data_IF_855098797620
#
_entry.id   IF_855098797620
#
_cell.length_a   1.000
_cell.length_b   1.000
_cell.length_c   1.000
_cell.angle_alpha   90.00
_cell.angle_beta   90.00
_cell.angle_gamma   90.00
#
_symmetry.space_group_name_H-M   'P 1'
#
loop_
_entity.id
_entity.type
_entity.pdbx_description
1 polymer ?
#
# COMPACT_ATOMS: atom_id res chain seq x y z
N UNK A 1 4.07 -12.65 -0.77
CA UNK A 1 4.75 -11.27 -1.09
C UNK A 1 4.29 -10.70 -2.43
N UNK A 2 3.26 -10.56 -2.71
CA UNK A 2 2.24 -9.45 -3.43
C UNK A 2 2.12 -8.40 -2.87
N UNK A 3 1.51 -8.35 -1.72
CA UNK A 3 0.97 -8.08 -0.71
C UNK A 3 1.84 -6.99 -0.53
N UNK A 4 2.98 -7.19 0.13
CA UNK A 4 4.35 -6.55 0.18
C UNK A 4 5.13 -5.75 -0.42
N UNK A 5 5.10 -6.58 -1.48
CA UNK A 5 5.14 -5.62 -2.63
C UNK A 5 4.45 -4.36 -3.39
N UNK A 6 3.22 -4.65 -3.26
CA UNK A 6 2.68 -3.63 -3.70
C UNK A 6 2.10 -2.48 -2.40
N UNK A 7 2.29 -2.77 -0.91
CA UNK A 7 2.72 -1.61 0.04
C UNK A 7 3.71 -0.94 0.05
N UNK A 8 5.04 -1.73 -0.45
CA UNK A 8 6.27 -0.80 -0.30
C UNK A 8 6.12 -0.02 -1.38
N UNK A 9 5.65 -0.06 -3.00
CA UNK A 9 5.32 0.45 -3.70
C UNK A 9 4.47 1.77 -3.74
N UNK A 10 3.39 1.50 -2.63
CA UNK A 10 2.39 2.42 -2.31
C UNK A 10 3.32 3.44 -0.98
N UNK A 11 3.93 3.24 -0.39
CA UNK A 11 5.60 3.78 0.57
C UNK A 11 6.24 5.03 -0.26
N UNK A 12 6.76 4.09 -1.39
CA UNK A 12 7.54 4.86 -2.25
C UNK A 12 7.18 6.32 -3.18
N UNK A 13 5.50 5.99 -3.22
CA UNK A 13 4.87 6.66 -4.00
C UNK A 13 4.20 7.68 -3.00
N UNK A 14 4.43 7.55 -1.85
CA UNK A 14 3.75 8.66 -0.57
C UNK A 14 5.53 9.33 -0.24
N UNK A 15 6.84 9.04 -0.81
CA UNK A 15 7.92 9.61 -0.32
C UNK A 15 8.15 8.82 0.93
N UNK A 16 7.56 7.87 1.51
CA UNK A 16 8.48 7.70 2.62
C UNK A 16 9.77 6.78 2.57
N UNK A 17 9.85 6.16 1.23
CA UNK A 17 10.74 5.48 0.39
C UNK A 17 11.60 6.08 -0.11
N UNK A 18 13.02 5.80 -0.80
CA UNK A 18 13.73 6.06 -1.60
C UNK A 18 13.53 5.04 -2.60
N UNK A 19 13.36 5.36 -3.68
CA UNK A 19 12.51 5.02 -5.34
C UNK A 19 14.16 4.15 -5.03
N UNK A 20 14.45 2.24 -5.30
CA UNK A 20 15.97 1.45 -5.18
C UNK A 20 16.12 1.39 -6.61
N UNK A 21 15.39 2.16 -7.73
CA UNK A 21 15.62 2.24 -8.79
C UNK A 21 16.30 3.21 -9.42
N UNK A 22 15.20 4.63 -9.24
CA UNK A 22 15.95 6.16 -9.55
C UNK A 22 17.20 6.80 -8.43
N UNK A 23 16.72 6.18 -7.37
CA UNK A 23 17.86 6.61 -6.14
C UNK A 23 16.77 8.09 -5.46
N UNK A 24 15.61 8.35 -6.10
CA UNK A 24 14.80 9.27 -5.38
C UNK A 24 14.13 9.04 -4.66
N UNK A 25 13.61 10.20 -3.57
CA UNK A 25 12.50 10.15 -3.57
C UNK A 25 11.39 11.40 -4.00
N UNK A 26 10.67 10.83 -4.56
CA UNK A 26 9.31 11.15 -5.46
C UNK A 26 7.91 11.51 -4.49
N UNK A 27 7.63 12.04 -4.06
CA UNK A 27 5.84 12.05 -3.39
C UNK A 27 4.99 11.88 -4.98
N UNK A 28 4.22 10.92 -5.18
CA UNK A 28 3.13 10.90 -5.72
C UNK A 28 1.89 10.64 -5.34
N UNK A 29 1.27 11.62 -4.20
CA UNK A 29 0.06 10.68 -3.94
C UNK A 29 -1.32 10.53 -4.70
N UNK A 30 -1.10 10.58 -5.91
CA UNK A 30 -2.17 10.33 -6.74
C UNK A 30 -1.97 8.41 -6.84
N UNK A 31 -0.29 7.66 -7.38
CA UNK A 31 -0.19 6.55 -7.43
C UNK A 31 0.06 5.71 -6.47
N UNK A 32 0.36 6.13 -4.53
CA UNK A 32 0.16 5.92 -3.67
C UNK A 32 -1.50 5.38 -3.17
N UNK A 33 -2.88 6.46 -3.78
CA UNK A 33 -3.84 5.91 -3.67
C UNK A 33 -4.77 4.68 -4.95
N UNK A 34 -3.83 5.34 -5.82
CA UNK A 34 -4.22 4.21 -6.84
C UNK A 34 -3.93 2.30 -6.19
N UNK A 35 -2.32 2.51 -5.53
CA UNK A 35 -1.96 1.14 -5.09
C UNK A 35 -2.67 0.66 -3.82
N UNK A 36 -3.68 1.88 -3.00
CA UNK A 36 -4.31 1.41 -1.48
C UNK A 36 -5.73 0.69 -2.26
N UNK A 37 -5.83 1.54 -3.05
CA UNK A 37 -7.28 0.86 -3.61
C UNK A 37 -7.37 -0.40 -4.35
N UNK A 38 -6.20 -0.35 -5.44
CA UNK A 38 -6.12 -1.97 -5.46
C UNK A 38 -5.87 -2.54 -4.52
N UNK A 39 -5.29 -2.34 -3.59
CA UNK A 39 -5.20 -3.65 -2.54
C UNK A 39 -6.70 -3.76 -1.94
N UNK A 40 -7.27 -2.54 -1.51
CA UNK A 40 -9.15 -2.83 -1.29
C UNK A 40 -9.46 -3.68 -2.39
N UNK A 41 -9.67 -3.28 -3.50
CA UNK A 41 -10.05 -4.31 -4.58
C UNK A 41 -10.25 -5.64 -3.69
N UNK A 42 -8.55 -5.97 -3.87
CA UNK A 42 -8.53 -7.36 -3.88
C UNK A 42 -8.69 -7.95 -2.50
N UNK A 43 -8.94 -7.29 -1.31
CA UNK A 43 -9.72 -7.93 -0.60
C UNK A 43 -11.24 -8.28 -0.70
N UNK A 44 -11.29 -7.38 -1.03
CA UNK A 44 -13.30 -7.63 -1.69
C UNK A 44 -13.31 -8.59 -2.55
N UNK A 45 -12.53 -9.00 -3.97
CA UNK A 45 -12.83 -9.76 -4.47
C UNK A 45 -11.52 -10.98 -3.75
N UNK A 46 -11.30 -11.31 -2.92
CA UNK A 46 -10.45 -12.61 -2.61
C UNK A 46 -11.20 -12.92 -1.20
N UNK A 47 -12.34 -12.30 -0.50
CA UNK A 47 -12.92 -12.50 0.58
C UNK A 47 -13.28 -14.17 0.91
N UNK A 48 -13.37 -14.33 1.44
CA UNK A 48 -14.00 -16.34 1.41
C UNK A 48 -12.71 -17.41 0.36
N UNK A 49 -11.35 -16.63 0.36
CA UNK A 49 -10.69 -17.30 -0.35
C UNK A 49 -9.03 -17.15 0.35
N UNK A 50 -9.05 -16.64 1.16
CA UNK A 50 -8.17 -16.03 2.25
C UNK A 50 -7.99 -17.39 2.92
N UNK A 51 -6.71 -17.76 3.53
CA UNK A 51 -6.47 -18.07 5.19
C UNK A 51 -6.43 -17.26 6.19
N UNK A 52 -6.08 -17.09 7.58
CA UNK A 52 -6.00 -16.13 8.23
C UNK A 52 -5.03 -15.56 7.97
N UNK A 53 -4.35 -15.96 7.45
CA UNK A 53 -2.92 -15.11 7.77
C UNK A 53 -2.80 -14.48 6.63
N UNK A 54 -3.12 -14.87 5.64
CA UNK A 54 -3.18 -13.99 4.47
C UNK A 54 -4.27 -12.60 4.00
N UNK A 55 -5.38 -13.32 5.22
CA UNK A 55 -6.61 -11.94 5.35
C UNK A 55 -5.33 -10.95 6.45
N UNK A 56 -5.00 -11.50 7.66
CA UNK A 56 -4.06 -10.28 8.19
C UNK A 56 -3.59 -9.40 8.23
N UNK A 57 -2.43 -10.47 7.07
CA UNK A 57 -1.80 -9.23 6.51
C UNK A 57 -2.38 -8.69 5.24
N UNK A 58 -2.93 -8.64 4.71
CA UNK A 58 -3.60 -7.76 3.76
C UNK A 58 -4.53 -7.03 4.44
N UNK A 59 -5.23 -7.06 5.55
CA UNK A 59 -5.94 -5.85 6.62
C UNK A 59 -5.01 -5.23 7.32
N UNK A 60 -3.48 -5.74 8.12
CA UNK A 60 -2.68 -4.93 8.61
C UNK A 60 -1.99 -4.13 7.38
N UNK A 61 -1.92 -4.43 6.13
CA UNK A 61 -1.00 -3.56 4.98
C UNK A 61 -2.02 -2.67 4.97
N UNK A 62 -3.15 -2.71 4.38
CA UNK A 62 -4.83 -1.80 4.48
C UNK A 62 -4.67 -0.86 5.54
N UNK A 63 -4.79 -1.23 6.24
CA UNK A 63 -4.67 -0.48 7.84
C UNK A 63 -3.42 0.85 7.52
N UNK A 64 -2.19 -0.12 7.78
CA UNK A 64 -1.12 1.33 7.68
C UNK A 64 -1.02 2.06 6.89
N UNK A 65 -0.94 1.54 5.64
CA UNK A 65 -0.90 2.30 4.07
C UNK A 65 -2.58 3.34 4.44
N UNK A 66 -3.41 3.00 4.82
CA UNK A 66 -4.00 3.74 4.60
C UNK A 66 -3.96 4.74 5.98
N UNK A 67 -3.30 4.65 7.53
CA UNK A 67 -3.03 5.64 8.05
C UNK A 67 -1.67 6.57 7.33
N UNK A 68 -0.83 6.07 7.01
CA UNK A 68 0.33 6.60 6.51
C UNK A 68 -0.19 7.79 5.19
N UNK A 69 -0.72 7.12 4.41
CA UNK A 69 -1.63 7.89 3.13
C UNK A 69 -2.37 9.69 3.81
N UNK A 70 -3.71 9.44 5.04
CA UNK A 70 -3.73 10.20 5.33
C UNK A 70 -3.26 11.30 5.83
N UNK A 71 -1.92 10.60 7.22
CA UNK A 71 -0.54 11.84 7.35
C UNK A 71 0.17 12.50 6.63
N UNK A 72 0.04 11.49 5.63
CA UNK A 72 1.04 12.07 4.28
C UNK A 72 0.62 13.26 3.35
N UNK A 73 -0.89 13.22 3.62
CA UNK A 73 -1.79 13.54 2.86
C UNK A 73 -2.30 15.59 3.84
N UNK A 74 -2.04 15.34 4.90
CA UNK A 74 -2.05 16.51 5.71
C UNK A 74 -0.39 17.14 5.56
N UNK A 75 0.10 17.06 5.62
CA UNK A 75 1.34 17.64 5.18
C UNK A 75 1.52 17.98 3.93
#
# INVERSE_FOLDING_TARGET
>A
MFISSLSMQAMIAMGKLQNPVTNKTEKNMGQAKYLIDTLGILKEKTKGNLDKDEESILEDSLFNLRMAYVEEKEK
#
